data_IF_667642748386
#
_entry.id   IF_667642748386
#
_cell.length_a   1.000
_cell.length_b   1.000
_cell.length_c   1.000
_cell.angle_alpha   90.00
_cell.angle_beta   90.00
_cell.angle_gamma   90.00
#
_symmetry.space_group_name_H-M   'P 1'
#
loop_
_entity.id
_entity.type
_entity.pdbx_description
1 polymer ?
#
# COMPACT_ATOMS: atom_id res chain seq x y z
N UNK A 1 26.94 -21.43 43.94
CA UNK A 1 25.77 -21.08 42.70
C UNK A 1 26.55 -19.96 41.96
N UNK A 2 26.87 -20.30 40.84
CA UNK A 2 27.68 -19.89 39.33
C UNK A 2 27.27 -18.62 39.31
N UNK A 3 28.63 -17.97 39.23
CA UNK A 3 28.67 -16.29 38.79
C UNK A 3 29.44 -16.34 37.41
N UNK A 4 29.35 -16.10 36.34
CA UNK A 4 29.54 -16.51 35.14
C UNK A 4 30.23 -14.79 34.56
N UNK A 5 31.07 -14.41 34.36
CA UNK A 5 31.42 -13.31 33.82
C UNK A 5 31.84 -13.18 32.40
N UNK A 6 31.77 -12.31 31.62
CA UNK A 6 31.45 -12.07 30.51
C UNK A 6 32.55 -11.70 29.81
N UNK A 7 33.46 -12.29 28.97
CA UNK A 7 35.04 -11.80 28.34
C UNK A 7 34.57 -10.31 27.31
N UNK A 8 34.68 -9.43 26.93
CA UNK A 8 35.20 -8.72 25.79
C UNK A 8 36.22 -9.03 24.99
N UNK A 9 36.18 -9.23 23.62
CA UNK A 9 37.37 -8.99 22.72
C UNK A 9 38.07 -7.44 22.64
N UNK A 10 39.32 -7.36 22.99
CA UNK A 10 39.42 -5.85 22.44
C UNK A 10 40.46 -6.10 21.04
N UNK A 11 40.58 -4.73 20.53
CA UNK A 11 40.44 -4.03 19.37
C UNK A 11 41.66 -3.18 18.91
N UNK A 12 42.72 -3.80 18.40
CA UNK A 12 43.96 -2.51 18.44
C UNK A 12 43.53 -1.94 16.84
N UNK A 13 44.30 -0.84 17.20
CA UNK A 13 44.57 0.50 15.89
C UNK A 13 45.73 -0.13 15.30
N UNK A 14 45.66 -0.27 14.25
CA UNK A 14 46.99 0.23 13.12
C UNK A 14 47.12 1.71 12.32
N UNK A 15 47.58 2.99 12.15
CA UNK A 15 47.58 3.54 11.56
C UNK A 15 48.76 3.45 10.29
N UNK A 16 48.94 3.88 9.15
CA UNK A 16 49.28 4.57 8.28
C UNK A 16 50.55 3.98 7.51
N UNK A 17 50.50 3.58 6.16
CA UNK A 17 51.54 4.48 5.68
C UNK A 17 51.38 4.96 4.15
N UNK A 18 52.09 5.95 3.48
CA UNK A 18 52.01 6.62 2.29
C UNK A 18 53.12 6.63 1.42
N UNK A 19 53.32 7.15 0.27
CA UNK A 19 54.06 7.15 -0.75
C UNK A 19 55.02 6.33 -1.38
N UNK A 20 55.03 6.76 -2.22
CA UNK A 20 55.28 7.53 -3.56
C UNK A 20 56.18 6.65 -4.94
N UNK A 21 55.95 7.87 -5.91
CA UNK A 21 56.85 7.33 -7.37
C UNK A 21 56.16 6.72 -8.25
N UNK A 22 56.34 7.11 -9.87
CA UNK A 22 57.39 8.25 -10.50
C UNK A 22 56.17 8.29 -11.82
N UNK A 23 56.56 9.62 -12.33
CA UNK A 23 55.91 10.30 -13.49
C UNK A 23 56.92 9.94 -14.68
N UNK A 24 56.41 10.45 -15.47
CA UNK A 24 57.24 10.69 -16.88
C UNK A 24 55.94 11.73 -18.15
N UNK A 25 56.73 12.43 -18.92
CA UNK A 25 56.03 13.58 -19.53
C UNK A 25 55.62 13.69 -20.70
N UNK A 26 54.66 14.40 -20.97
CA UNK A 26 54.10 15.26 -22.15
C UNK A 26 54.12 14.78 -23.96
N UNK A 27 53.78 15.20 -24.48
CA UNK A 27 53.59 16.11 -25.87
C UNK A 27 52.41 15.47 -26.82
N UNK A 28 52.09 16.97 -26.76
CA UNK A 28 50.68 17.06 -27.91
C UNK A 28 51.21 18.02 -28.89
N UNK A 29 51.03 18.08 -30.20
CA UNK A 29 49.37 18.38 -30.61
C UNK A 29 49.61 17.79 -32.37
N UNK A 30 48.27 17.31 -32.69
CA UNK A 30 47.42 17.84 -34.39
C UNK A 30 47.43 17.40 -35.71
N UNK A 31 46.03 17.24 -35.99
CA UNK A 31 45.08 17.59 -36.79
C UNK A 31 45.65 16.80 -38.42
N UNK A 32 44.44 16.20 -38.89
CA UNK A 32 43.83 15.85 -40.09
C UNK A 32 44.49 14.31 -40.39
N UNK A 33 43.60 13.96 -40.71
CA UNK A 33 42.40 13.77 -42.58
C UNK A 33 41.93 12.18 -42.25
N UNK A 34 40.32 12.38 -42.03
CA UNK A 34 39.37 11.49 -42.44
C UNK A 34 39.89 10.40 -43.78
N UNK A 35 39.73 9.39 -43.94
CA UNK A 35 38.10 8.76 -44.63
C UNK A 35 37.74 7.80 -44.56
N UNK A 36 36.63 7.79 -44.24
CA UNK A 36 35.38 6.51 -43.71
C UNK A 36 35.46 5.40 -44.36
N UNK A 37 36.01 4.33 -43.54
CA UNK A 37 35.83 3.06 -43.49
C UNK A 37 34.35 2.15 -42.54
N UNK A 38 33.32 2.04 -43.28
CA UNK A 38 32.20 1.88 -42.70
C UNK A 38 32.77 0.55 -41.87
N UNK A 39 32.37 -0.29 -40.72
CA UNK A 39 32.96 -1.43 -40.26
C UNK A 39 31.63 -1.42 -39.67
N UNK A 40 30.58 -2.25 -39.35
CA UNK A 40 29.36 -3.06 -39.39
C UNK A 40 29.98 -3.14 -38.06
N UNK A 41 29.29 -2.51 -36.75
CA UNK A 41 28.95 -2.81 -35.29
C UNK A 41 28.63 -3.89 -35.11
N UNK A 42 28.86 -5.01 -35.19
CA UNK A 42 28.12 -6.04 -34.50
C UNK A 42 27.40 -5.80 -33.15
N UNK A 43 26.29 -5.57 -33.49
CA UNK A 43 25.15 -5.64 -32.36
C UNK A 43 24.48 -6.89 -31.68
N UNK A 44 26.14 -7.25 -30.61
CA UNK A 44 25.40 -8.16 -29.85
C UNK A 44 24.34 -7.92 -29.10
N UNK A 45 23.33 -8.70 -28.70
CA UNK A 45 22.43 -8.71 -28.00
C UNK A 45 22.42 -8.89 -26.44
N UNK A 46 22.71 -7.77 -25.53
CA UNK A 46 23.04 -7.83 -24.39
C UNK A 46 21.91 -8.69 -23.60
N UNK A 47 22.49 -9.97 -23.17
CA UNK A 47 21.31 -10.40 -21.74
C UNK A 47 20.89 -9.85 -21.56
N UNK A 48 19.40 -9.67 -20.92
CA UNK A 48 18.94 -8.79 -19.66
C UNK A 48 19.30 -9.89 -18.13
N UNK A 49 20.11 -8.89 -18.15
CA UNK A 49 20.97 -9.46 -16.76
C UNK A 49 19.02 -9.75 -15.46
N UNK A 50 19.43 -10.75 -15.02
CA UNK A 50 17.92 -11.53 -14.45
C UNK A 50 18.12 -10.77 -12.99
N UNK A 51 17.49 -9.44 -12.75
CA UNK A 51 17.48 -8.90 -11.80
C UNK A 51 16.68 -9.99 -10.38
N UNK A 52 18.01 -10.39 -9.72
CA UNK A 52 17.61 -10.93 -8.61
C UNK A 52 16.73 -10.61 -7.56
N UNK A 53 15.58 -11.27 -7.00
CA UNK A 53 14.92 -10.34 -5.98
C UNK A 53 15.20 -10.61 -4.89
N UNK A 54 15.07 -9.33 -3.79
CA UNK A 54 16.04 -9.50 -2.41
C UNK A 54 15.06 -10.30 -1.31
N UNK A 55 14.30 -10.77 -1.75
CA UNK A 55 13.51 -11.69 -0.59
C UNK A 55 12.62 -12.77 -1.37
N UNK A 56 12.65 -13.70 -0.51
CA UNK A 56 11.91 -14.86 -1.06
C UNK A 56 10.63 -14.96 -0.97
N UNK A 57 10.51 -15.19 -2.41
CA UNK A 57 9.26 -15.58 -2.84
C UNK A 57 8.86 -16.65 -3.46
N UNK A 58 7.61 -17.26 -3.07
CA UNK A 58 7.11 -18.66 -3.67
C UNK A 58 6.00 -18.28 -5.04
N UNK A 59 6.09 -18.94 -6.10
CA UNK A 59 5.52 -17.92 -7.31
C UNK A 59 4.01 -18.88 -7.37
N UNK A 60 3.10 -18.38 -7.48
CA UNK A 60 1.80 -18.99 -7.42
C UNK A 60 0.82 -18.37 -8.62
N UNK A 61 -0.15 -18.99 -9.14
CA UNK A 61 -1.32 -18.56 -9.92
C UNK A 61 -2.45 -18.06 -9.05
N UNK A 62 -3.19 -17.20 -9.14
CA UNK A 62 -4.51 -16.73 -8.40
C UNK A 62 -5.89 -17.61 -9.34
N UNK A 63 -6.48 -18.62 -8.71
CA UNK A 63 -7.22 -19.58 -9.47
C UNK A 63 -8.65 -19.28 -9.10
N UNK A 64 -9.36 -18.47 -7.79
CA UNK A 64 -10.07 -18.12 -7.41
C UNK A 64 -10.21 -16.70 -6.46
N UNK A 65 -10.87 -15.86 -6.39
CA UNK A 65 -11.20 -14.85 -5.53
C UNK A 65 -12.11 -15.14 -4.78
N UNK A 66 -12.50 -14.29 -3.15
CA UNK A 66 -13.69 -14.67 -2.30
C UNK A 66 -13.93 -13.49 -2.42
N UNK A 67 -12.91 -12.37 -1.44
CA UNK A 67 -13.42 -10.76 -1.38
C UNK A 67 -12.29 -10.38 -1.87
N UNK A 68 -11.87 -9.32 -0.84
CA UNK A 68 -11.50 -8.52 -1.70
C UNK A 68 -9.61 -8.52 -0.55
N UNK A 69 -9.76 -9.19 0.08
CA UNK A 69 -8.51 -9.52 0.80
C UNK A 69 -8.35 -10.85 0.77
N UNK A 70 -8.76 -11.80 0.24
CA UNK A 70 -8.85 -13.47 0.25
C UNK A 70 -9.14 -13.88 -1.23
N UNK A 71 -8.10 -14.78 -1.06
CA UNK A 71 -8.13 -15.76 -2.41
C UNK A 71 -7.70 -17.36 -2.42
N UNK A 72 -8.00 -17.98 -3.50
CA UNK A 72 -7.17 -18.74 -3.73
C UNK A 72 -6.41 -18.77 -4.87
N UNK A 73 -5.03 -20.05 -4.81
CA UNK A 73 -4.01 -20.06 -5.58
C UNK A 73 -3.47 -20.98 -5.45
N UNK A 74 -3.02 -21.70 -7.00
CA UNK A 74 -2.53 -22.82 -7.02
C UNK A 74 -0.72 -22.00 -7.04
N UNK A 75 -0.12 -22.82 -6.71
CA UNK A 75 1.35 -23.12 -6.13
C UNK A 75 2.00 -23.78 -7.37
N UNK A 76 3.47 -23.64 -7.09
CA UNK A 76 4.11 -24.57 -8.19
C UNK A 76 4.63 -25.93 -8.01
N UNK A 77 4.14 -26.26 -6.81
CA UNK A 77 4.34 -27.84 -6.53
C UNK A 77 2.87 -28.16 -6.70
N UNK A 78 1.54 -27.52 -6.92
CA UNK A 78 0.40 -28.35 -8.22
C UNK A 78 -0.03 -28.31 -6.87
N UNK A 79 0.12 -27.62 -5.40
CA UNK A 79 -1.17 -27.68 -4.37
C UNK A 79 -2.05 -26.31 -4.54
N UNK A 80 -3.14 -26.40 -4.31
CA UNK A 80 -3.87 -25.44 -3.95
C UNK A 80 -3.75 -24.99 -2.70
N UNK A 81 -3.85 -23.45 -2.38
CA UNK A 81 -4.33 -23.04 -1.05
C UNK A 81 -4.71 -22.06 -0.97
N UNK A 82 -5.61 -21.11 -0.06
CA UNK A 82 -6.36 -20.03 0.32
C UNK A 82 -5.37 -19.24 1.26
N UNK A 83 -5.34 -17.84 0.74
CA UNK A 83 -4.61 -17.39 1.21
C UNK A 83 -4.97 -15.81 1.74
N UNK A 84 -4.76 -15.21 2.82
CA UNK A 84 -5.13 -14.23 3.79
C UNK A 84 -4.34 -13.06 3.61
N UNK A 85 -4.64 -11.61 2.72
CA UNK A 85 -3.82 -10.91 2.75
C UNK A 85 -3.18 -10.24 4.24
N UNK A 86 -1.92 -9.94 4.51
CA UNK A 86 -1.41 -9.61 5.84
C UNK A 86 -1.33 -8.05 5.31
N UNK A 87 -2.27 -7.17 6.41
CA UNK A 87 -1.51 -6.00 6.64
C UNK A 87 -3.07 -5.28 6.59
N UNK A 88 -4.06 -6.05 5.87
CA UNK A 88 -5.22 -4.67 5.19
C UNK A 88 -6.73 -5.91 5.91
N UNK A 89 -7.41 -5.12 5.56
CA UNK A 89 -8.32 -6.20 5.81
C UNK A 89 -9.87 -4.50 4.82
N UNK A 90 -10.29 -5.89 4.00
CA UNK A 90 -11.36 -4.87 2.93
C UNK A 90 -12.72 -4.75 3.81
N UNK A 91 -13.61 -4.37 3.44
CA UNK A 91 -14.80 -4.40 4.35
C UNK A 91 -15.73 -5.92 3.92
N UNK A 92 -16.36 -6.44 4.26
CA UNK A 92 -16.73 -7.55 4.21
C UNK A 92 -17.87 -7.80 2.99
N UNK A 93 -17.50 -8.74 1.73
CA UNK A 93 -18.57 -8.77 0.95
C UNK A 93 -19.39 -9.58 0.53
N UNK A 94 -19.24 -10.37 1.75
CA UNK A 94 -19.59 -12.59 1.73
C UNK A 94 -21.08 -12.16 2.28
N UNK A 95 -20.94 -12.21 4.09
CA UNK A 95 -21.72 -12.36 4.52
C UNK A 95 -22.49 -11.32 5.17
N UNK A 96 -21.37 -10.08 5.15
CA UNK A 96 -22.37 -8.88 5.95
C UNK A 96 -22.48 -7.83 4.75
N UNK A 97 -21.53 -7.96 3.59
CA UNK A 97 -22.14 -7.34 2.63
C UNK A 97 -21.91 -5.40 3.34
N UNK A 98 -20.94 -5.33 3.79
CA UNK A 98 -20.20 -4.01 4.08
C UNK A 98 -20.22 -3.45 2.52
N UNK A 99 -20.76 -2.09 3.54
CA UNK A 99 -20.54 -1.14 2.27
C UNK A 99 -19.01 -0.62 1.86
N UNK A 100 -18.74 -0.85 0.66
CA UNK A 100 -17.62 -0.71 -0.55
C UNK A 100 -16.77 -2.34 -0.50
N UNK A 101 -17.82 -3.46 -0.23
CA UNK A 101 -17.24 -4.31 -0.22
C UNK A 101 -17.15 -5.00 -1.33
N UNK A 102 -18.39 -4.88 -2.11
CA UNK A 102 -18.16 -5.87 -3.35
C UNK A 102 -16.85 -4.83 -4.21
N UNK A 103 -16.88 -3.64 -4.19
CA UNK A 103 -16.30 -2.89 -5.16
C UNK A 103 -14.66 -3.38 -4.98
N UNK A 104 -14.08 -3.52 -3.21
CA UNK A 104 -13.05 -4.12 -3.02
C UNK A 104 -12.97 -5.46 -3.75
N UNK A 105 -13.46 -5.93 -3.38
CA UNK A 105 -13.62 -7.51 -3.96
C UNK A 105 -13.78 -7.46 -5.37
N UNK A 106 -14.03 -6.87 -6.23
CA UNK A 106 -13.66 -6.69 -7.65
C UNK A 106 -12.56 -5.93 -8.46
N UNK A 107 -12.52 -5.52 -7.50
CA UNK A 107 -11.06 -4.10 -8.07
C UNK A 107 -9.86 -5.92 -7.45
N UNK A 108 -9.69 -6.89 -6.13
CA UNK A 108 -9.04 -7.73 -6.89
C UNK A 108 -9.60 -8.91 -7.57
N UNK A 109 -10.35 -9.07 -8.02
CA UNK A 109 -10.31 -10.20 -9.09
C UNK A 109 -10.18 -9.35 -10.00
N UNK A 110 -10.21 -8.20 -10.50
CA UNK A 110 -9.99 -7.66 -11.68
C UNK A 110 -8.05 -7.28 -11.94
N UNK A 111 -7.59 -7.71 -10.44
CA UNK A 111 -5.89 -7.15 -10.33
C UNK A 111 -5.18 -8.49 -10.81
N UNK A 112 -6.25 -9.85 -9.79
CA UNK A 112 -5.26 -11.36 -9.47
C UNK A 112 -6.13 -12.55 -10.16
N UNK A 113 -6.98 -12.38 -10.46
CA UNK A 113 -8.01 -13.14 -11.10
C UNK A 113 -7.36 -14.05 -12.64
N UNK A 114 -6.33 -15.13 -12.63
CA UNK A 114 -5.96 -15.84 -13.53
C UNK A 114 -4.44 -15.09 -13.50
N UNK A 115 -4.07 -14.22 -12.88
CA UNK A 115 -2.44 -14.20 -12.97
C UNK A 115 -1.66 -14.69 -12.04
N UNK A 116 -0.15 -14.79 -12.59
CA UNK A 116 0.67 -15.30 -11.65
C UNK A 116 1.00 -14.08 -10.94
N UNK A 117 1.42 -14.12 -9.59
CA UNK A 117 1.63 -13.31 -8.18
C UNK A 117 3.20 -13.95 -7.59
N UNK A 118 3.42 -13.57 -6.48
CA UNK A 118 4.62 -13.57 -6.05
C UNK A 118 4.00 -13.63 -4.67
N UNK A 119 4.65 -14.96 -3.53
CA UNK A 119 4.11 -14.61 -2.29
C UNK A 119 5.07 -14.71 -1.39
N UNK A 120 4.90 -13.91 -0.37
CA UNK A 120 5.52 -13.34 0.89
C UNK A 120 5.04 -13.81 1.63
N UNK A 121 5.73 -14.64 2.97
CA UNK A 121 5.78 -15.10 4.23
C UNK A 121 5.98 -14.15 5.07
N UNK A 122 5.31 -14.10 5.91
CA UNK A 122 5.93 -13.00 6.89
C UNK A 122 6.23 -14.57 8.61
N UNK A 123 6.78 -13.85 9.94
CA UNK A 123 6.89 -14.39 10.83
C UNK A 123 6.40 -15.73 11.01
N UNK A 124 4.91 -15.36 10.90
CA UNK A 124 3.53 -16.43 10.94
C UNK A 124 3.45 -16.86 9.12
N UNK A 125 3.03 -18.28 9.51
CA UNK A 125 2.83 -18.83 8.31
C UNK A 125 1.16 -18.78 8.10
N UNK A 126 0.13 -19.35 9.01
CA UNK A 126 -0.84 -19.64 8.21
C UNK A 126 -2.19 -19.28 9.48
N UNK A 127 -2.92 -18.70 9.25
CA UNK A 127 -4.11 -18.81 10.63
C UNK A 127 -4.88 -19.89 11.41
N UNK A 128 -5.52 -19.34 12.31
CA UNK A 128 -6.54 -20.77 12.64
C UNK A 128 -7.50 -21.37 11.79
N UNK A 129 -7.47 -20.67 10.56
CA UNK A 129 -8.79 -21.06 9.84
C UNK A 129 -7.70 -21.88 8.54
N UNK A 130 -6.32 -22.56 8.52
CA UNK A 130 -5.83 -22.74 7.72
C UNK A 130 -5.40 -22.05 6.70
N UNK A 131 -5.24 -20.91 6.17
CA UNK A 131 -5.37 -19.21 5.26
C UNK A 131 -4.07 -19.36 5.35
N UNK A 132 -3.19 -19.30 4.51
CA UNK A 132 -1.69 -19.02 4.21
C UNK A 132 -1.52 -17.36 4.35
N UNK A 133 -1.12 -16.79 5.19
CA UNK A 133 -1.31 -15.14 5.94
C UNK A 133 0.21 -15.06 4.64
N UNK A 134 0.04 -13.73 3.54
CA UNK A 134 0.93 -13.39 2.85
C UNK A 134 0.97 -12.19 2.49
N UNK A 135 1.96 -11.84 2.42
CA UNK A 135 1.97 -10.43 1.23
C UNK A 135 1.80 -10.92 0.10
N UNK A 136 1.04 -9.76 -1.11
CA UNK A 136 1.26 -10.76 -2.39
C UNK A 136 1.88 -9.66 -3.53
N UNK A 137 2.67 -9.84 -3.66
CA UNK A 137 3.32 -9.12 -4.89
C UNK A 137 3.26 -9.47 -6.18
N UNK A 138 2.44 -8.12 -7.06
CA UNK A 138 2.54 -8.36 -8.47
C UNK A 138 3.46 -8.52 -9.48
N UNK A 139 4.97 -8.11 -8.93
CA UNK A 139 6.08 -8.78 -9.91
C UNK A 139 7.08 -8.66 -8.72
N UNK A 140 8.16 -9.54 -8.68
CA UNK A 140 9.26 -9.34 -7.50
C UNK A 140 10.11 -8.33 -7.65
N UNK A 141 10.02 -7.71 -6.32
CA UNK A 141 10.58 -6.17 -6.14
C UNK A 141 12.12 -6.04 -6.50
N UNK A 142 12.94 -5.35 -7.07
CA UNK A 142 14.11 -5.06 -7.12
C UNK A 142 14.71 -4.25 -5.56
N UNK A 143 13.65 -3.81 -4.81
CA UNK A 143 14.56 -3.57 -3.74
C UNK A 143 13.34 -3.85 -3.04
N UNK A 144 13.39 -3.62 -1.39
CA UNK A 144 12.16 -3.22 -0.59
C UNK A 144 12.31 -1.83 0.20
N UNK A 145 11.59 -1.42 -0.63
CA UNK A 145 11.47 0.35 -0.28
C UNK A 145 10.45 0.92 -0.63
N UNK A 146 9.76 2.23 -0.15
CA UNK A 146 8.25 2.64 -0.34
C UNK A 146 7.73 2.41 -1.84
N UNK A 147 8.64 2.77 -2.86
CA UNK A 147 7.80 2.87 -4.25
C UNK A 147 7.41 1.29 -4.50
N UNK A 148 8.49 0.98 -4.31
CA UNK A 148 8.52 -0.96 -5.27
C UNK A 148 6.97 -1.66 -4.15
N UNK A 149 7.06 -1.11 -2.68
CA UNK A 149 5.77 -1.69 -2.37
C UNK A 149 4.43 -1.30 -2.79
N UNK A 150 4.56 0.05 -2.87
CA UNK A 150 3.64 1.15 -3.19
C UNK A 150 2.72 0.55 -4.32
N UNK A 151 3.90 0.40 -5.11
CA UNK A 151 3.57 0.02 -6.41
C UNK A 151 3.01 -1.55 -7.52
N UNK A 152 4.08 -2.81 -6.48
CA UNK A 152 3.62 -4.09 -6.56
C UNK A 152 3.13 -4.82 -5.63
N UNK A 153 2.95 -4.46 -4.73
CA UNK A 153 2.66 -5.79 -3.64
C UNK A 153 0.89 -4.58 -3.44
N UNK A 154 0.26 -5.81 -3.75
CA UNK A 154 -1.36 -5.89 -4.12
C UNK A 154 -1.77 -5.71 -2.43
N UNK A 155 -1.24 -6.47 -1.48
CA UNK A 155 -1.71 -5.74 0.03
C UNK A 155 -1.72 -4.06 0.25
N UNK A 156 -0.97 -3.21 -0.28
CA UNK A 156 -0.17 -2.17 -0.30
C UNK A 156 -0.93 -1.42 -1.61
N UNK A 157 -1.40 -1.63 -2.37
CA UNK A 157 -2.30 -0.96 -3.42
C UNK A 157 -3.66 -0.93 -2.95
N UNK A 158 -3.86 -1.96 -2.23
CA UNK A 158 -5.44 -2.06 -1.28
C UNK A 158 -5.10 -0.95 -0.89
N UNK A 159 -4.49 -0.60 0.24
CA UNK A 159 -4.44 0.45 1.05
C UNK A 159 -4.63 1.94 0.51
N UNK A 160 -3.67 1.97 -0.35
CA UNK A 160 -3.62 3.48 -0.88
C UNK A 160 -4.40 3.97 -1.72
N UNK A 161 -5.17 2.66 -2.01
CA UNK A 161 -6.54 3.17 -2.92
C UNK A 161 -7.40 3.13 -2.76
N UNK A 162 -7.79 2.83 -1.49
CA UNK A 162 -8.74 2.82 0.05
C UNK A 162 -9.85 1.69 -0.43
N UNK A 163 -9.27 0.71 -0.80
CA UNK A 163 -9.92 -0.61 -0.72
C UNK A 163 -10.57 -1.46 0.72
N UNK A 164 -9.06 -1.05 1.48
CA UNK A 164 -9.14 -1.53 2.18
C UNK A 164 -8.56 -0.71 3.90
N UNK A 165 -8.71 -0.91 4.63
CA UNK A 165 -8.27 -0.55 6.00
C UNK A 165 -6.91 -1.11 6.85
N UNK A 166 -6.33 -0.97 8.36
CA UNK A 166 -5.14 -1.26 8.06
C UNK A 166 -5.54 -2.64 9.26
N UNK A 167 -4.76 -3.58 8.96
CA UNK A 167 -5.74 -4.52 9.78
C UNK A 167 -3.94 -5.34 10.09
N UNK A 168 -3.40 -5.34 11.62
CA UNK A 168 -2.08 -6.05 12.09
C UNK A 168 -2.23 -7.13 12.79
N UNK A 169 -1.44 -8.12 12.18
CA UNK A 169 -2.00 -9.55 12.82
C UNK A 169 -0.85 -10.07 12.72
N UNK A 170 -0.06 -10.07 14.45
CA UNK A 170 1.14 -10.32 15.05
C UNK A 170 1.26 -11.85 14.52
N UNK A 171 2.28 -12.35 14.37
CA UNK A 171 3.55 -11.45 14.40
C UNK A 171 3.97 -10.94 13.09
N UNK A 172 3.27 -11.03 12.25
CA UNK A 172 3.05 -10.42 11.11
C UNK A 172 3.37 -9.06 10.94
N UNK A 173 3.95 -8.08 10.79
CA UNK A 173 4.31 -6.50 10.66
C UNK A 173 5.26 -6.11 10.21
N UNK A 174 5.64 -6.73 9.14
CA UNK A 174 6.93 -6.77 8.39
C UNK A 174 6.73 -5.14 7.82
N UNK A 175 5.86 -4.95 7.58
CA UNK A 175 5.71 -3.85 6.85
C UNK A 175 4.19 -2.57 7.15
N UNK A 176 3.81 -3.35 8.74
CA UNK A 176 3.08 -2.42 8.94
C UNK A 176 2.91 -1.08 9.26
N UNK A 177 4.36 -0.57 9.15
CA UNK A 177 4.65 1.35 9.20
C UNK A 177 4.00 1.70 7.41
N UNK A 178 4.20 0.91 7.02
CA UNK A 178 3.95 1.68 5.02
C UNK A 178 2.21 1.06 4.93
N UNK A 179 2.09 -0.05 5.69
CA UNK A 179 0.70 0.36 5.17
C UNK A 179 -0.30 1.37 6.26
N UNK A 180 0.21 1.35 7.70
CA UNK A 180 -0.30 2.65 8.24
C UNK A 180 -0.39 4.14 7.14
N UNK A 181 0.88 4.25 6.97
CA UNK A 181 1.21 5.17 6.26
C UNK A 181 0.24 5.54 5.17
N UNK A 182 0.13 4.37 4.04
CA UNK A 182 -1.17 4.07 2.23
C UNK A 182 -2.18 4.16 2.85
N UNK A 183 -2.74 3.83 4.33
CA UNK A 183 -3.89 4.26 4.31
C UNK A 183 -4.25 5.51 4.84
N UNK A 184 -3.24 6.09 5.80
CA UNK A 184 -3.60 7.69 5.80
C UNK A 184 -3.68 8.53 4.78
N UNK A 185 -2.52 8.31 3.65
CA UNK A 185 -2.72 8.87 2.33
C UNK A 185 -4.12 8.81 1.31
N UNK A 186 -4.54 7.26 1.72
CA UNK A 186 -5.89 7.24 1.12
C UNK A 186 -7.01 8.38 1.83
N UNK A 187 -6.79 8.30 2.76
CA UNK A 187 -8.16 9.28 4.14
C UNK A 187 -7.97 10.21 3.68
N UNK A 188 -6.89 10.65 3.04
CA UNK A 188 -6.65 12.48 3.36
C UNK A 188 -6.82 12.76 1.70
N UNK A 189 -6.92 12.21 0.95
CA UNK A 189 -7.63 12.28 -0.65
C UNK A 189 -8.75 11.36 -0.29
N UNK A 190 -9.77 10.91 0.31
CA UNK A 190 -10.82 10.63 0.11
C UNK A 190 -11.07 9.36 -1.05
N UNK A 191 -10.23 8.82 -0.82
CA UNK A 191 -10.31 7.53 -1.64
C UNK A 191 -10.81 6.58 -1.10
N UNK A 192 -11.83 5.50 -2.16
CA UNK A 192 -13.06 4.63 -2.13
C UNK A 192 -13.46 4.43 -0.59
N UNK A 193 -13.18 3.89 0.38
CA UNK A 193 -13.90 3.74 1.70
C UNK A 193 -14.31 5.07 2.55
N UNK A 194 -12.53 5.72 2.04
CA UNK A 194 -13.01 7.12 3.16
C UNK A 194 -13.63 8.03 2.39
N UNK A 195 -13.85 7.99 1.54
CA UNK A 195 -15.17 8.98 0.21
C UNK A 195 -16.57 8.64 0.75
N UNK A 196 -16.76 7.75 1.61
CA UNK A 196 -17.74 7.33 2.10
C UNK A 196 -18.20 7.36 3.45
N UNK A 197 -17.12 7.11 3.92
CA UNK A 197 -17.42 7.88 5.28
C UNK A 197 -15.93 7.72 6.36
N UNK A 198 -15.33 8.82 6.50
CA UNK A 198 -13.99 9.32 6.93
C UNK A 198 -13.38 8.41 7.93
N UNK A 199 -14.41 7.42 8.84
CA UNK A 199 -13.89 6.52 10.05
C UNK A 199 -13.97 4.75 9.09
N UNK A 200 -13.86 4.68 7.78
CA UNK A 200 -13.76 3.36 7.30
C UNK A 200 -15.20 2.74 7.16
N UNK A 201 -15.32 1.82 6.48
CA UNK A 201 -16.39 1.01 6.36
C UNK A 201 -16.36 -0.35 6.88
N UNK A 202 -15.16 -0.60 7.32
CA UNK A 202 -14.81 -2.42 8.16
C UNK A 202 -14.04 -2.06 9.40
N UNK A 203 -13.77 -3.22 9.78
CA UNK A 203 -12.85 -3.42 11.14
C UNK A 203 -11.65 -3.42 11.28
N UNK A 204 -11.15 -2.89 10.78
CA UNK A 204 -9.69 -2.42 10.60
C UNK A 204 -8.61 -2.35 12.29
N UNK A 205 -7.85 -1.85 12.63
CA UNK A 205 -7.18 -1.43 13.59
C UNK A 205 -7.78 -0.20 14.31
N UNK A 206 -8.91 -0.01 14.30
CA UNK A 206 -10.20 0.98 14.79
C UNK A 206 -9.31 2.28 14.61
N UNK A 207 -8.18 3.28 13.76
CA UNK A 207 -7.53 4.29 13.81
C UNK A 207 -8.74 5.12 13.53
N UNK A 208 -9.64 5.73 14.00
CA UNK A 208 -10.37 6.72 13.79
C UNK A 208 -9.71 7.74 13.51
N UNK A 209 -10.50 9.09 12.33
CA UNK A 209 -9.91 10.12 12.25
C UNK A 209 -9.13 11.00 13.43
N UNK A 210 -8.06 11.60 13.30
CA UNK A 210 -7.98 12.46 14.54
C UNK A 210 -9.23 13.92 13.97
N UNK A 211 -10.18 13.70 15.36
CA UNK A 211 -10.69 14.97 15.02
C UNK A 211 -10.13 16.33 15.15
N UNK A 212 -10.56 16.51 14.25
CA UNK A 212 -10.80 18.07 14.23
C UNK A 212 -11.16 18.86 15.02
N UNK A 213 -10.21 18.59 16.51
CA UNK A 213 -10.91 19.08 17.30
C UNK A 213 -9.86 20.56 17.70
N UNK A 214 -9.75 21.85 16.89
CA UNK A 214 -9.86 22.85 17.64
C UNK A 214 -10.73 23.58 18.01
N UNK A 215 -10.74 22.70 19.50
CA UNK A 215 -11.81 23.66 20.27
C UNK A 215 -11.18 24.53 21.41
N UNK A 216 -11.28 25.72 20.63
CA UNK A 216 -10.65 26.52 21.98
C UNK A 216 -11.24 26.64 23.13
N UNK A 217 -10.44 26.23 23.69
CA UNK A 217 -10.53 26.28 25.53
C UNK A 217 -10.56 27.43 25.93
N UNK A 218 -11.75 28.27 26.08
CA UNK A 218 -12.31 29.46 26.40
C UNK A 218 -12.73 28.95 28.28
N UNK A 219 -12.38 29.53 29.04
CA UNK A 219 -12.52 29.14 30.43
C UNK A 219 -13.38 31.18 30.70
N UNK A 220 -14.56 30.51 31.01
CA UNK A 220 -15.21 31.49 31.49
C UNK A 220 -16.17 30.82 32.48
N UNK A 221 -15.64 30.71 33.57
CA UNK A 221 -17.01 30.81 35.06
C UNK A 221 -16.87 32.32 35.11
N UNK A 222 -18.54 32.70 34.75
CA UNK A 222 -19.32 33.70 36.11
C UNK A 222 -20.75 33.59 36.19
N UNK A 223 -21.34 33.43 36.73
CA UNK A 223 -22.63 34.50 37.74
C UNK A 223 -23.95 34.41 36.56
N UNK A 224 -25.19 34.30 37.13
CA UNK A 224 -26.15 33.93 37.02
C UNK A 224 -26.16 35.51 37.19
N UNK A 225 -27.12 36.53 36.57
CA UNK A 225 -27.90 37.62 37.08
C UNK A 225 -29.24 37.84 35.80
N UNK A 226 -30.53 37.69 36.71
CA UNK A 226 -31.57 37.96 35.93
C UNK A 226 -31.61 39.66 35.38
N UNK A 227 -32.43 39.32 34.75
CA UNK A 227 -33.28 40.64 34.04
C UNK A 227 -33.98 40.17 32.67
N UNK A 228 -35.46 40.49 33.25
CA UNK A 228 -36.99 40.03 32.12
C UNK A 228 -36.69 41.98 31.34
N UNK A 229 -37.01 41.17 29.99
CA UNK A 229 -37.44 41.68 28.87
C UNK A 229 -38.51 41.48 27.86
N UNK A 230 -39.58 41.96 27.88
CA UNK A 230 -40.61 41.25 26.86
C UNK A 230 -40.32 41.81 25.49
N UNK A 231 -41.05 41.31 24.43
CA UNK A 231 -41.67 41.89 22.61
C UNK A 231 -40.63 41.80 21.71
N UNK A 232 -41.08 41.41 20.63
CA UNK A 232 -41.58 41.03 20.21
C UNK A 232 -42.13 39.51 18.52
N UNK A 233 -43.13 39.38 18.56
CA UNK A 233 -43.32 38.05 17.68
C UNK A 233 -43.20 39.03 16.23
N UNK A 234 -43.12 38.24 15.08
CA UNK A 234 -43.21 38.80 13.80
C UNK A 234 -43.25 37.46 13.22
N UNK A 235 -44.29 36.76 12.35
CA UNK A 235 -45.00 35.79 11.47
C UNK A 235 -44.04 36.48 9.92
N UNK A 236 -44.04 35.28 9.49
CA UNK A 236 -44.60 35.47 7.78
C UNK A 236 -43.66 33.60 6.96
N UNK A 237 -45.10 32.77 7.28
CA UNK A 237 -45.62 32.07 5.91
C UNK A 237 -43.99 31.16 5.05
N UNK A 238 -44.61 29.85 5.10
CA UNK A 238 -44.39 29.02 4.18
C UNK A 238 -45.05 29.25 2.70
N UNK A 239 -44.74 28.76 1.56
CA UNK A 239 -44.95 27.95 1.04
C UNK A 239 -44.34 26.81 0.21
N UNK A 240 -44.94 25.84 -0.92
CA UNK A 240 -44.69 24.55 -0.80
C UNK A 240 -43.51 24.07 -1.77
N UNK A 241 -43.24 22.87 -1.80
CA UNK A 241 -43.05 22.03 -2.66
C UNK A 241 -42.98 21.98 -4.30
N UNK A 242 -41.69 21.90 -4.86
CA UNK A 242 -41.71 21.13 -6.06
C UNK A 242 -41.21 20.24 -6.52
N UNK A 243 -40.74 18.91 -7.41
CA UNK A 243 -40.12 17.75 -7.15
C UNK A 243 -39.28 17.89 -8.56
N UNK A 244 -38.62 16.56 -8.77
CA UNK A 244 -37.78 16.51 -9.83
C UNK A 244 -36.62 16.90 -10.31
N UNK A 245 -35.13 16.58 -10.69
CA UNK A 245 -34.73 15.36 -11.21
C UNK A 245 -34.07 14.96 -11.26
N UNK A 246 -33.91 13.20 -11.86
CA UNK A 246 -32.27 12.31 -11.50
C UNK A 246 -32.11 12.50 -13.10
N UNK A 247 -31.08 12.35 -13.32
CA UNK A 247 -30.51 12.45 -14.52
C UNK A 247 -29.85 10.80 -15.06
N UNK A 248 -30.75 9.70 -16.38
CA UNK A 248 -30.21 8.59 -16.21
C UNK A 248 -29.69 8.84 -17.86
N UNK A 249 -28.56 8.18 -18.23
CA UNK A 249 -27.85 8.17 -19.33
C UNK A 249 -28.06 6.86 -19.95
N UNK A 250 -29.07 7.06 -20.94
CA UNK A 250 -29.03 5.91 -21.68
C UNK A 250 -28.86 5.82 -22.97
N UNK A 251 -27.69 5.08 -23.15
CA UNK A 251 -27.41 5.10 -24.73
C UNK A 251 -27.05 3.42 -25.38
N UNK A 252 -28.13 3.74 -25.83
CA UNK A 252 -28.63 2.44 -27.01
C UNK A 252 -28.88 2.92 -28.61
N UNK A 253 -27.87 2.20 -29.61
CA UNK A 253 -28.28 1.73 -30.70
C UNK A 253 -27.29 1.96 -31.71
N UNK A 254 -26.80 1.02 -32.59
CA UNK A 254 -27.88 -0.13 -33.17
C UNK A 254 -26.99 -0.88 -34.28
N UNK A 255 -27.18 -2.31 -33.91
CA UNK A 255 -26.96 -3.23 -35.24
C UNK A 255 -27.39 -2.86 -36.62
N UNK A 256 -26.60 -2.95 -37.36
CA UNK A 256 -26.80 -3.93 -38.60
C UNK A 256 -25.29 -4.74 -39.17
#
# INVERSE_FOLDING_TARGET
>A
MYIGAYNMPDTQTKKSNIASNTQVENTTPKKSTTPVKTTKKDTTPTKAQEIKSPIKLDKATVTRHVDGDTVYVKLENGQTAKVRLIGVNTPESTTKHEQYGEQASDYTKSQLFGKTVYLESDAGNTDTYGRLLRYVWLSPPKEINESEIRAKMFNAILAYNGYAEQMTIQPNVKYADYFRKFCAEARENSRGLWAINPNGTTKGDGISAPSSSNSASSSSSSNQNTSTATVQQQTSAQPSATNQSQTVYVTKTGKK
#
